data_IF_521924938056
#
_entry.id   IF_521924938056
#
_cell.length_a   1.000
_cell.length_b   1.000
_cell.length_c   1.000
_cell.angle_alpha   90.00
_cell.angle_beta   90.00
_cell.angle_gamma   90.00
#
_symmetry.space_group_name_H-M   'P 1'
#
loop_
_entity.id
_entity.type
_entity.pdbx_description
1 polymer ?
#
# COMPACT_ATOMS: atom_id res chain seq x y z
N UNK A 1 2.80 22.48 18.14
CA UNK A 1 3.26 21.12 18.02
C UNK A 1 3.43 20.00 16.58
N UNK A 2 4.49 19.54 16.30
CA UNK A 2 5.18 19.30 14.79
C UNK A 2 3.89 18.43 14.86
N UNK A 3 3.57 17.89 13.71
CA UNK A 3 2.20 17.86 12.55
C UNK A 3 2.90 15.93 12.16
N UNK A 4 3.67 15.47 12.74
CA UNK A 4 4.12 14.05 12.37
C UNK A 4 2.85 13.38 11.94
N UNK A 5 2.83 13.50 10.56
CA UNK A 5 2.07 12.86 9.94
C UNK A 5 1.16 11.93 10.12
N UNK A 6 0.65 11.47 11.25
CA UNK A 6 -0.05 10.12 11.21
C UNK A 6 -0.42 9.29 10.58
N UNK A 7 0.23 8.89 9.30
CA UNK A 7 -0.20 7.76 8.23
C UNK A 7 -0.23 6.75 8.88
N UNK A 8 -1.39 5.68 8.96
CA UNK A 8 -1.21 4.45 9.61
C UNK A 8 -0.85 3.97 8.08
N UNK A 9 -1.34 3.72 6.95
CA UNK A 9 -1.28 2.85 5.71
C UNK A 9 -0.60 4.07 4.68
N UNK A 10 0.55 3.34 4.02
CA UNK A 10 0.83 4.09 3.00
C UNK A 10 1.14 2.94 1.74
N UNK A 11 0.37 3.27 0.62
CA UNK A 11 0.06 2.05 -0.27
C UNK A 11 1.41 2.46 -1.29
N UNK A 12 2.47 2.41 -2.17
CA UNK A 12 3.26 2.74 -3.11
C UNK A 12 3.32 2.10 -4.12
N UNK A 13 3.12 2.26 -5.83
CA UNK A 13 3.24 1.47 -6.98
C UNK A 13 4.88 2.15 -7.55
N UNK A 14 5.44 0.78 -7.81
CA UNK A 14 6.65 1.41 -8.15
C UNK A 14 7.13 0.75 -9.78
N UNK A 15 7.95 1.11 -10.59
CA UNK A 15 8.14 0.65 -11.50
C UNK A 15 9.64 0.85 -11.72
N UNK A 16 10.09 -0.31 -12.38
CA UNK A 16 11.38 -0.96 -12.52
C UNK A 16 12.11 0.29 -13.67
N UNK A 17 13.47 0.77 -13.09
CA UNK A 17 13.93 1.50 -13.59
C UNK A 17 15.14 1.47 -14.10
N UNK A 18 15.34 1.52 -15.40
CA UNK A 18 16.83 1.22 -16.10
C UNK A 18 16.90 2.68 -16.50
N UNK A 19 18.28 3.23 -16.37
CA UNK A 19 18.96 4.02 -16.25
C UNK A 19 19.27 4.21 -17.60
N UNK A 20 19.40 5.45 -18.22
CA UNK A 20 20.05 5.60 -19.87
C UNK A 20 21.31 6.00 -19.67
N UNK A 21 22.04 5.92 -18.86
CA UNK A 21 23.45 5.89 -18.49
C UNK A 21 23.51 5.14 -17.06
N UNK A 22 25.17 4.50 -17.04
CA UNK A 22 25.06 3.76 -15.79
C UNK A 22 25.12 4.45 -14.69
N UNK A 23 24.67 3.79 -13.80
CA UNK A 23 24.76 4.98 -12.05
C UNK A 23 25.78 4.18 -11.49
N UNK A 24 26.86 4.80 -10.24
CA UNK A 24 27.48 4.19 -10.03
C UNK A 24 26.98 4.59 -8.38
N UNK A 25 26.68 3.42 -7.45
CA UNK A 25 26.25 3.40 -6.11
C UNK A 25 27.73 3.76 -5.26
N UNK A 26 27.66 4.30 -4.23
CA UNK A 26 28.68 4.68 -3.47
C UNK A 26 28.45 4.01 -2.09
N UNK A 27 28.75 2.71 -1.38
CA UNK A 27 28.54 2.78 -0.14
C UNK A 27 29.04 2.96 0.73
N UNK A 28 28.82 3.55 1.99
CA UNK A 28 29.89 4.45 2.81
C UNK A 28 30.83 3.54 2.89
N UNK A 29 31.00 2.52 4.06
CA UNK A 29 31.73 1.63 4.35
C UNK A 29 33.01 0.69 3.73
N UNK A 30 32.88 0.34 2.74
CA UNK A 30 33.48 -0.34 1.71
C UNK A 30 33.99 0.22 0.26
N UNK A 31 34.93 0.31 -0.13
CA UNK A 31 35.47 1.02 -1.62
C UNK A 31 34.98 0.15 -2.83
N UNK A 32 33.90 -0.71 -2.41
CA UNK A 32 33.12 -1.36 -3.55
C UNK A 32 31.91 0.02 -4.55
N UNK A 33 32.77 0.21 -5.14
CA UNK A 33 31.63 1.16 -6.11
C UNK A 33 30.72 -0.06 -6.91
N UNK A 34 29.44 -0.13 -6.66
CA UNK A 34 28.62 -1.09 -7.71
C UNK A 34 28.07 0.40 -8.63
N UNK A 35 28.70 -0.63 -10.06
CA UNK A 35 27.69 0.08 -11.19
C UNK A 35 26.08 -0.48 -11.51
N UNK A 36 25.72 0.45 -11.38
CA UNK A 36 24.06 -0.17 -11.80
C UNK A 36 23.66 0.08 -13.42
N UNK A 37 23.72 -0.85 -14.22
CA UNK A 37 23.67 -1.06 -15.64
C UNK A 37 22.48 -1.90 -15.92
N UNK A 38 21.59 -1.38 -16.59
CA UNK A 38 20.36 -2.18 -17.48
C UNK A 38 19.42 -3.47 -16.56
N UNK A 39 20.17 -3.68 -15.78
CA UNK A 39 19.06 -4.92 -14.85
C UNK A 39 18.61 -4.66 -13.96
N UNK A 40 17.43 -5.03 -13.41
CA UNK A 40 16.39 -4.06 -12.57
C UNK A 40 16.87 -4.26 -11.31
N UNK A 41 17.77 -3.08 -10.61
CA UNK A 41 18.09 -3.24 -9.38
C UNK A 41 17.57 -1.73 -8.81
N UNK A 42 17.03 -0.76 -9.45
CA UNK A 42 16.45 0.51 -9.43
C UNK A 42 14.94 0.40 -9.54
N UNK A 43 14.24 0.76 -8.56
CA UNK A 43 13.12 1.30 -9.06
C UNK A 43 12.21 2.75 -8.65
N UNK A 44 11.64 3.23 -9.26
CA UNK A 44 10.90 4.58 -9.49
C UNK A 44 9.44 4.08 -8.46
N UNK A 45 9.36 5.07 -7.44
CA UNK A 45 7.90 5.16 -7.08
C UNK A 45 7.26 5.66 -8.11
N UNK A 46 5.68 5.59 -8.69
CA UNK A 46 5.27 6.09 -10.45
C UNK A 46 4.53 6.62 -9.28
N UNK A 47 3.33 6.42 -8.00
CA UNK A 47 1.90 6.40 -6.92
C UNK A 47 2.40 5.90 -5.94
N UNK A 48 1.45 7.40 -4.95
CA UNK A 48 1.17 6.59 -3.71
C UNK A 48 0.61 7.23 -3.23
N UNK A 49 -0.45 6.26 -2.38
CA UNK A 49 -1.82 6.84 -1.76
C UNK A 49 -1.46 6.66 -0.53
N UNK A 50 -2.11 7.21 0.81
CA UNK A 50 -1.95 7.30 1.85
C UNK A 50 -3.64 7.30 2.49
N UNK A 51 -3.14 6.62 3.83
CA UNK A 51 -4.75 6.52 5.02
C UNK A 51 -4.52 6.88 5.64
N UNK A 52 -4.63 8.10 6.74
CA UNK A 52 -4.42 8.19 8.18
C UNK A 52 -5.35 7.34 8.94
N UNK A 53 -6.29 6.77 8.93
CA UNK A 53 -7.10 5.68 9.88
C UNK A 53 -6.66 4.18 9.62
N UNK A 54 -6.55 3.53 10.67
CA UNK A 54 -5.78 2.36 10.52
C UNK A 54 -7.24 1.29 9.81
N UNK A 55 -7.30 0.85 8.63
CA UNK A 55 -8.12 0.31 7.68
C UNK A 55 -9.16 -1.31 8.34
N UNK A 56 -8.22 -1.09 9.30
CA UNK A 56 -8.74 -2.98 9.61
C UNK A 56 -9.42 -2.03 11.00
N UNK A 57 -9.50 -1.48 12.14
CA UNK A 57 -9.97 -1.18 12.98
C UNK A 57 -11.04 -1.44 13.17
N UNK A 58 -11.83 -1.31 12.12
CA UNK A 58 -13.40 -1.40 11.88
C UNK A 58 -14.11 -2.77 11.54
N UNK A 59 -12.57 -3.71 11.62
CA UNK A 59 -13.17 -5.55 11.56
C UNK A 59 -13.71 -5.79 13.15
N UNK A 60 -14.71 -6.75 13.18
CA UNK A 60 -14.75 -7.24 14.28
C UNK A 60 -14.08 -8.39 14.73
N UNK A 61 -13.48 -8.94 14.45
CA UNK A 61 -12.84 -10.45 14.30
C UNK A 61 -11.79 -10.12 14.55
N UNK A 62 -10.95 -10.44 15.60
CA UNK A 62 -9.47 -10.22 15.90
C UNK A 62 -8.84 -11.17 14.50
N UNK A 63 -9.21 -12.43 14.09
CA UNK A 63 -8.53 -13.35 13.35
C UNK A 63 -8.62 -12.56 11.94
N UNK A 64 -9.83 -12.39 11.44
CA UNK A 64 -10.00 -11.39 10.19
C UNK A 64 -9.11 -10.18 10.24
N UNK A 65 -8.90 -9.61 10.88
CA UNK A 65 -7.82 -8.66 11.01
C UNK A 65 -6.32 -8.80 11.07
N UNK A 66 -6.18 -10.33 11.64
CA UNK A 66 -4.83 -10.86 11.96
C UNK A 66 -4.70 -11.37 9.75
N UNK A 67 -5.79 -12.01 9.73
CA UNK A 67 -5.26 -12.07 8.03
C UNK A 67 -5.18 -11.27 7.40
N UNK A 68 -6.18 -10.20 7.41
CA UNK A 68 -6.08 -8.87 6.76
C UNK A 68 -4.73 -8.34 6.62
N UNK A 69 -4.21 -8.23 7.53
CA UNK A 69 -2.55 -7.27 8.42
C UNK A 69 -1.70 -8.55 7.31
N UNK A 70 -1.75 -9.43 7.90
CA UNK A 70 -0.71 -10.86 6.96
C UNK A 70 -0.42 -10.42 5.32
N UNK A 71 -2.38 -10.48 4.78
CA UNK A 71 -2.71 -10.71 3.26
C UNK A 71 -1.66 -9.25 2.42
N UNK A 72 -1.69 -7.69 3.35
CA UNK A 72 -1.12 -6.45 2.89
C UNK A 72 0.05 -6.33 3.25
N UNK A 73 -0.06 -5.88 4.64
CA UNK A 73 1.05 -5.41 5.06
C UNK A 73 2.55 -6.32 5.29
N UNK A 74 2.65 -7.60 5.92
CA UNK A 74 3.41 -8.49 5.59
C UNK A 74 4.11 -9.04 4.35
N UNK A 75 2.88 -9.39 3.40
CA UNK A 75 3.19 -9.66 2.16
C UNK A 75 3.74 -8.56 1.00
N UNK A 76 3.61 -7.43 0.98
CA UNK A 76 3.59 -6.05 0.14
C UNK A 76 4.55 -5.34 1.06
N UNK A 77 5.56 -5.75 1.92
CA UNK A 77 6.69 -5.54 2.96
C UNK A 77 7.69 -4.89 1.96
N UNK A 78 8.09 -3.84 2.24
CA UNK A 78 9.20 -2.96 1.20
C UNK A 78 10.46 -3.78 1.01
N UNK A 79 11.08 -4.97 1.92
CA UNK A 79 11.67 -5.55 2.24
C UNK A 79 11.76 -6.89 1.11
N UNK A 80 10.56 -7.18 0.74
CA UNK A 80 10.16 -8.02 -0.39
C UNK A 80 10.97 -7.54 -1.80
N UNK A 81 11.33 -8.59 -2.23
CA UNK A 81 11.52 -8.48 -4.13
C UNK A 81 10.47 -8.30 -4.85
N UNK A 82 10.61 -6.87 -5.89
CA UNK A 82 9.24 -6.30 -6.53
C UNK A 82 8.36 -7.63 -6.95
N UNK A 83 9.56 -8.89 -7.90
CA UNK A 83 8.40 -9.55 -8.24
C UNK A 83 7.90 -10.50 -7.23
N UNK A 84 7.36 -10.47 -5.91
CA UNK A 84 7.01 -11.46 -5.24
C UNK A 84 5.62 -10.30 -4.60
N UNK A 85 5.80 -9.02 -4.86
CA UNK A 85 4.94 -7.68 -4.89
C UNK A 85 4.05 -6.97 -5.85
N UNK A 86 3.91 -7.67 -6.85
CA UNK A 86 3.01 -7.69 -8.21
C UNK A 86 1.68 -7.00 -7.53
N UNK A 87 1.44 -6.11 -8.48
CA UNK A 87 -0.23 -5.86 -8.92
C UNK A 87 -1.17 -7.00 -8.86
N UNK A 88 -0.94 -7.61 -9.64
CA UNK A 88 -1.96 -8.85 -9.11
C UNK A 88 -2.00 -9.70 -7.97
N UNK A 89 -1.12 -9.84 -7.33
CA UNK A 89 -1.41 -10.64 -5.94
C UNK A 89 -2.57 -9.51 -4.79
N UNK A 90 -2.59 -8.41 -5.42
CA UNK A 90 -3.78 -7.96 -4.48
C UNK A 90 -5.37 -8.34 -4.96
N UNK A 91 -5.46 -8.89 -5.96
CA UNK A 91 -6.99 -9.73 -5.63
C UNK A 91 -6.59 -10.81 -5.30
N UNK A 92 -6.06 -11.54 -4.34
CA UNK A 92 -5.86 -12.55 -3.10
C UNK A 92 -6.64 -11.58 -1.85
N UNK A 93 -6.01 -10.54 -1.57
CA UNK A 93 -6.25 -9.47 -0.40
C UNK A 93 -8.14 -9.37 -0.63
N UNK A 94 -8.39 -8.86 -1.85
CA UNK A 94 -9.63 -8.24 -2.10
C UNK A 94 -10.34 -9.01 -2.46
N UNK A 95 -10.56 -10.20 -2.49
CA UNK A 95 -11.01 -11.29 -2.14
C UNK A 95 -11.57 -11.63 -0.71
N UNK A 96 -10.49 -11.58 0.42
CA UNK A 96 -10.41 -11.73 1.83
C UNK A 96 -11.40 -10.59 2.25
N UNK A 97 -10.97 -9.28 1.75
CA UNK A 97 -12.08 -7.94 1.79
C UNK A 97 -13.29 -8.37 1.60
N UNK A 98 -13.61 -8.70 0.64
CA UNK A 98 -15.00 -8.60 0.06
C UNK A 98 -15.57 -9.75 0.63
N UNK A 99 -15.08 -11.37 1.55
CA UNK A 99 -15.70 -11.74 2.24
C UNK A 99 -15.84 -11.56 3.80
N UNK A 100 -15.20 -10.30 4.25
CA UNK A 100 -15.70 -9.71 5.55
C UNK A 100 -16.22 -8.65 5.47
N UNK A 101 -16.49 -8.31 4.10
CA UNK A 101 -17.82 -6.94 4.27
C UNK A 101 -19.32 -7.46 3.92
N UNK A 102 -19.20 -8.57 2.46
CA UNK A 102 -20.30 -9.05 2.54
C UNK A 102 -21.23 -10.19 3.68
N UNK A 103 -20.22 -10.24 4.65
CA UNK A 103 -20.33 -10.91 5.92
C UNK A 103 -21.00 -9.74 6.98
N UNK A 104 -21.03 -8.58 6.90
CA UNK A 104 -21.47 -7.76 7.61
C UNK A 104 -20.45 -7.83 8.77
N UNK A 105 -19.08 -8.14 9.17
CA UNK A 105 -18.41 -8.08 9.87
C UNK A 105 -16.79 -6.64 9.77
N UNK A 106 -17.67 -5.91 8.86
CA UNK A 106 -16.76 -4.57 9.01
C UNK A 106 -17.64 -3.21 9.65
N UNK A 107 -17.65 -2.53 10.26
CA UNK A 107 -18.34 -1.41 11.29
C UNK A 107 -18.29 -0.02 10.40
N UNK A 108 -18.65 0.61 10.70
CA UNK A 108 -18.90 2.49 10.13
C UNK A 108 -18.09 3.00 11.68
N UNK A 109 -17.19 3.69 11.33
CA UNK A 109 -16.45 4.21 12.19
C UNK A 109 -16.94 5.91 11.95
N UNK A 110 -16.42 7.09 12.96
CA UNK A 110 -15.59 8.16 13.01
C UNK A 110 -14.48 7.92 11.92
N UNK A 111 -14.82 9.61 11.18
CA UNK A 111 -13.61 9.56 10.59
C UNK A 111 -12.70 10.50 10.90
N UNK A 112 -11.11 10.19 10.88
CA UNK A 112 -10.32 11.03 11.91
C UNK A 112 -9.97 12.40 10.66
N UNK A 113 -10.32 12.13 9.50
CA UNK A 113 -10.14 12.66 7.84
C UNK A 113 -11.34 13.59 7.30
N UNK A 114 -11.97 14.34 8.24
CA UNK A 114 -12.94 15.38 7.45
C UNK A 114 -12.64 15.74 6.06
N UNK A 115 -13.58 15.34 5.06
CA UNK A 115 -13.85 16.14 3.81
C UNK A 115 -13.22 17.63 3.69
N UNK A 116 -13.81 17.84 4.94
CA UNK A 116 -14.10 19.76 4.98
C UNK A 116 -13.47 20.07 6.23
N UNK A 117 -12.66 20.71 6.83
CA UNK A 117 -12.73 21.69 8.42
C UNK A 117 -13.44 22.27 9.27
N UNK A 118 -14.62 22.80 8.27
CA UNK A 118 -15.69 23.42 8.77
C UNK A 118 -16.60 22.27 9.22
N UNK A 119 -16.95 21.15 8.67
CA UNK A 119 -17.99 20.78 9.30
C UNK A 119 -18.29 20.13 10.71
N UNK A 120 -19.06 20.50 11.00
CA UNK A 120 -19.39 20.07 12.88
C UNK A 120 -19.68 18.91 12.88
N UNK A 121 -19.94 18.12 12.01
CA UNK A 121 -21.02 16.73 11.96
C UNK A 121 -19.70 15.50 11.92
N UNK A 122 -20.54 14.55 12.30
CA UNK A 122 -19.11 13.20 12.62
C UNK A 122 -19.22 12.83 10.99
N UNK A 123 -18.31 12.75 9.68
CA UNK A 123 -18.43 11.84 8.86
C UNK A 123 -18.42 10.27 9.35
N UNK A 124 -19.08 9.62 8.51
CA UNK A 124 -18.73 8.22 8.91
C UNK A 124 -18.11 7.31 7.56
N UNK A 125 -17.35 6.70 7.63
CA UNK A 125 -16.51 5.89 7.09
C UNK A 125 -16.47 4.14 7.53
N UNK A 126 -16.13 3.65 6.28
CA UNK A 126 -16.19 2.22 6.47
C UNK A 126 -14.50 1.95 6.10
N UNK A 127 -13.72 2.19 7.21
CA UNK A 127 -12.17 2.28 6.53
C UNK A 127 -11.74 0.96 5.59
N UNK A 128 -12.40 -0.26 6.34
CA UNK A 128 -11.55 -1.56 5.22
C UNK A 128 -12.47 -1.04 3.68
N UNK A 129 -13.94 -0.48 3.57
CA UNK A 129 -14.13 -0.28 2.09
C UNK A 129 -14.07 0.37 1.00
N UNK A 130 -13.28 1.67 1.76
CA UNK A 130 -12.52 2.65 1.32
C UNK A 130 -11.23 2.11 1.29
N UNK A 131 -10.50 1.63 1.54
CA UNK A 131 -9.05 0.60 1.15
C UNK A 131 -9.63 -0.45 0.28
N UNK A 132 -10.92 -1.12 0.38
CA UNK A 132 -10.93 -1.89 -0.73
C UNK A 132 -11.59 -1.17 -2.25
N UNK A 133 -11.75 -0.23 -2.08
CA UNK A 133 -12.01 0.30 -3.45
C UNK A 133 -10.94 1.25 -3.91
N UNK A 134 -9.78 1.73 -3.28
CA UNK A 134 -8.79 2.10 -3.37
C UNK A 134 -7.64 0.91 -4.33
N UNK A 135 -7.65 -0.42 -3.47
CA UNK A 135 -6.80 -1.17 -4.23
C UNK A 135 -6.95 -1.89 -5.19
N UNK A 136 -9.07 -2.04 -5.95
CA UNK A 136 -9.67 -2.20 -7.00
C UNK A 136 -9.19 -0.96 -7.64
N UNK A 137 -9.39 0.01 -7.66
CA UNK A 137 -8.89 1.48 -8.58
C UNK A 137 -7.43 1.04 -8.68
N UNK A 138 -6.63 1.29 -7.89
CA UNK A 138 -5.14 0.22 -8.23
C UNK A 138 -5.07 -0.90 -9.07
N UNK A 139 -5.70 -1.90 -8.68
CA UNK A 139 -5.81 -3.52 -9.44
C UNK A 139 -5.95 -2.66 -11.07
N UNK A 140 -7.00 -2.08 -11.29
CA UNK A 140 -7.72 -1.30 -12.86
C UNK A 140 -6.58 -0.56 -13.22
N UNK A 141 -5.95 0.52 -12.82
CA UNK A 141 -5.06 1.05 -13.33
C UNK A 141 -3.87 0.87 -14.01
N UNK A 142 -3.16 -0.52 -12.74
CA UNK A 142 -1.45 -0.78 -12.67
C UNK A 142 -1.43 -2.57 -13.05
N UNK A 143 -2.34 -2.90 -13.40
CA UNK A 143 -2.60 -4.43 -13.47
C UNK A 143 -2.41 -4.67 -14.62
N UNK A 144 -1.49 -5.69 -14.73
CA UNK A 144 -0.79 -6.47 -16.39
C UNK A 144 0.33 -5.43 -16.83
N UNK A 145 0.07 -4.73 -15.82
CA UNK A 145 1.81 -3.65 -16.61
C UNK A 145 3.00 -4.69 -15.92
N UNK A 146 3.91 -5.16 -16.95
CA UNK A 146 4.83 -5.75 -16.38
C UNK A 146 5.94 -4.91 -16.43
N UNK A 147 6.80 -5.31 -14.92
CA UNK A 147 7.54 -4.60 -14.32
C UNK A 147 6.79 -3.62 -13.24
N UNK A 148 5.74 -3.43 -12.73
CA UNK A 148 5.11 -3.08 -11.87
C UNK A 148 5.25 -3.68 -10.49
N UNK A 149 5.64 -3.26 -9.09
CA UNK A 149 5.57 -3.80 -8.00
C UNK A 149 4.58 -3.14 -7.09
N UNK A 150 3.98 -3.29 -5.76
CA UNK A 150 3.81 -2.53 -4.97
C UNK A 150 4.04 -2.79 -3.55
N UNK A 151 4.21 -1.61 -2.91
CA UNK A 151 4.47 -1.73 -1.24
C UNK A 151 3.64 -0.98 -0.12
N UNK A 152 3.85 -1.92 0.80
CA UNK A 152 2.71 -1.03 1.92
C UNK A 152 3.39 -0.78 3.12
N UNK A 153 3.47 -0.11 3.75
CA UNK A 153 3.92 0.46 4.78
C UNK A 153 2.86 1.15 6.50
#
# INVERSE_FOLDING_TARGET
MSAESIVKLKLSVWRDFAPGRPLSLWKGDQNGQQVISSDSEIQQEIFSWQMREDPFDGVLEQEDRARLRAGLLDRFEPSRKPSDRRVERLDEFVSEVDRILNGGRAEWTISLDPPREDEDAPYRLNSLLALRNQIEWLIGSFGGIPGLSVSVR
#
